data_IF_483386838089
#
_entry.id   IF_483386838089
#
_cell.length_a   1.000
_cell.length_b   1.000
_cell.length_c   1.000
_cell.angle_alpha   90.00
_cell.angle_beta   90.00
_cell.angle_gamma   90.00
#
_symmetry.space_group_name_H-M   'P 1'
#
loop_
_entity.id
_entity.type
_entity.pdbx_description
1 polymer ?
#
# COMPACT_ATOMS: atom_id res chain seq x y z
N UNK A 1 1.62 -17.98 10.33
CA UNK A 1 1.20 -16.57 11.42
C UNK A 1 1.87 -16.36 12.42
N UNK A 2 2.13 -17.00 13.43
CA UNK A 2 3.08 -16.58 14.62
C UNK A 2 4.27 -16.24 14.74
N UNK A 3 4.95 -16.89 13.28
CA UNK A 3 6.33 -16.41 12.98
C UNK A 3 6.46 -14.85 12.60
N UNK A 4 5.30 -14.27 11.86
CA UNK A 4 5.21 -12.91 11.07
C UNK A 4 4.42 -11.90 12.38
N UNK A 5 4.01 -13.05 13.61
CA UNK A 5 3.46 -11.95 14.42
C UNK A 5 4.60 -11.76 15.26
N UNK A 6 5.78 -12.59 15.54
CA UNK A 6 6.76 -12.11 16.29
C UNK A 6 7.58 -11.36 15.51
N UNK A 7 7.99 -11.19 14.55
CA UNK A 7 8.41 -10.39 13.71
C UNK A 7 7.72 -9.05 13.69
N UNK A 8 6.50 -8.72 13.74
CA UNK A 8 5.76 -7.76 14.03
C UNK A 8 6.21 -7.34 15.18
N UNK A 9 6.10 -8.06 16.13
CA UNK A 9 6.42 -7.79 17.71
C UNK A 9 7.85 -6.84 18.31
N UNK A 10 8.81 -7.90 17.25
CA UNK A 10 10.26 -7.38 17.44
C UNK A 10 9.89 -5.83 16.83
N UNK A 11 9.98 -5.96 15.85
CA UNK A 11 9.93 -3.82 15.05
C UNK A 11 8.78 -3.34 15.06
N UNK A 12 7.96 -3.45 16.12
CA UNK A 12 6.82 -2.68 15.89
C UNK A 12 7.12 -0.98 16.35
N UNK A 13 6.28 -0.02 16.12
CA UNK A 13 6.97 1.34 16.51
C UNK A 13 6.72 1.18 17.97
N UNK A 14 7.47 2.06 18.61
CA UNK A 14 7.46 2.01 20.44
C UNK A 14 7.23 3.67 20.49
N UNK A 15 6.95 3.87 22.01
CA UNK A 15 6.97 5.35 22.50
C UNK A 15 8.32 5.57 22.91
N UNK A 16 9.05 6.66 22.77
CA UNK A 16 9.73 6.99 23.10
C UNK A 16 9.34 7.32 24.87
N UNK A 17 10.71 8.26 25.81
CA UNK A 17 10.28 8.79 26.69
C UNK A 17 9.23 10.21 27.15
N UNK A 18 9.29 10.84 25.43
CA UNK A 18 8.52 11.97 25.31
C UNK A 18 6.88 11.22 24.85
N UNK A 19 6.89 10.25 25.13
CA UNK A 19 5.42 9.25 24.39
C UNK A 19 5.24 9.75 22.74
N UNK A 20 6.45 10.08 22.86
CA UNK A 20 6.45 9.96 20.37
C UNK A 20 6.54 8.86 20.05
N UNK A 21 6.29 8.57 19.55
CA UNK A 21 6.00 7.22 18.64
C UNK A 21 7.43 7.32 17.42
N UNK A 22 8.45 6.20 17.46
CA UNK A 22 8.95 6.12 16.46
C UNK A 22 9.09 4.48 15.89
N UNK A 23 9.39 4.73 14.30
CA UNK A 23 9.30 3.55 13.79
C UNK A 23 10.96 2.71 13.84
N UNK A 24 11.34 1.61 13.18
CA UNK A 24 12.48 1.03 13.07
C UNK A 24 12.87 1.92 12.02
N UNK A 25 14.28 2.51 12.77
CA UNK A 25 15.28 3.23 11.90
C UNK A 25 16.22 2.75 11.00
N UNK A 26 16.21 1.25 11.04
CA UNK A 26 17.30 0.60 10.17
C UNK A 26 17.35 -0.24 9.19
N UNK A 27 15.47 -0.57 9.64
CA UNK A 27 14.98 -2.30 8.56
C UNK A 27 14.54 -1.18 6.83
N UNK A 28 15.61 -1.33 5.90
CA UNK A 28 15.08 -0.85 4.60
C UNK A 28 14.75 -2.17 3.69
N UNK A 29 14.56 -3.23 3.87
CA UNK A 29 14.33 -4.66 3.23
C UNK A 29 13.23 -5.43 3.91
N UNK A 30 12.51 -5.82 3.96
CA UNK A 30 11.64 -6.90 4.88
C UNK A 30 11.23 -7.81 3.74
N UNK A 31 11.53 -9.03 3.98
CA UNK A 31 11.18 -10.07 2.86
C UNK A 31 10.62 -11.37 3.59
N UNK A 32 9.55 -11.44 3.53
CA UNK A 32 8.45 -12.92 4.09
C UNK A 32 8.14 -13.52 2.93
N UNK A 33 8.46 -13.89 1.58
CA UNK A 33 8.04 -14.59 0.80
C UNK A 33 8.00 -15.74 1.01
N UNK A 34 6.91 -16.46 0.78
CA UNK A 34 6.55 -18.19 1.25
C UNK A 34 6.77 -18.27 2.25
N UNK A 35 6.31 -17.68 3.53
CA UNK A 35 6.20 -17.62 5.05
C UNK A 35 4.80 -17.98 5.53
N UNK A 36 3.76 -18.40 4.79
CA UNK A 36 2.63 -18.75 5.13
C UNK A 36 1.66 -17.66 6.07
N UNK A 37 2.01 -16.23 6.06
CA UNK A 37 2.00 -15.49 7.03
C UNK A 37 0.13 -15.75 7.13
N UNK A 38 -0.74 -15.58 5.59
CA UNK A 38 -1.85 -15.49 5.44
C UNK A 38 -2.38 -13.94 5.83
N UNK A 39 -3.74 -13.53 5.86
CA UNK A 39 -4.53 -12.27 5.74
C UNK A 39 -3.77 -11.88 7.27
N UNK A 40 -4.16 -12.87 8.43
CA UNK A 40 -3.52 -12.33 9.73
C UNK A 40 -2.30 -11.58 9.74
N UNK A 41 -1.38 -12.84 9.69
CA UNK A 41 -0.25 -12.45 9.26
C UNK A 41 0.46 -11.19 9.06
N UNK A 42 -0.09 -10.60 7.59
CA UNK A 42 -0.50 -9.49 6.76
C UNK A 42 -0.78 -8.30 7.77
N UNK A 43 -1.66 -8.81 8.48
CA UNK A 43 -2.52 -7.27 9.63
C UNK A 43 -1.07 -7.48 10.45
N UNK A 44 -0.38 -8.32 11.08
CA UNK A 44 1.09 -7.99 11.72
C UNK A 44 1.76 -6.73 10.95
N UNK A 45 1.79 -6.89 10.06
CA UNK A 45 2.84 -6.78 8.96
C UNK A 45 2.49 -5.17 8.76
N UNK A 46 1.33 -5.28 8.05
CA UNK A 46 0.23 -3.99 7.92
C UNK A 46 0.43 -2.79 9.39
N UNK A 47 0.59 -3.27 10.54
CA UNK A 47 0.56 -2.51 12.26
C UNK A 47 1.74 -1.70 12.08
N UNK A 48 2.73 -2.66 11.72
CA UNK A 48 4.29 -2.03 11.56
C UNK A 48 4.70 -0.85 11.09
N UNK A 49 4.00 -0.80 9.73
CA UNK A 49 3.86 0.27 8.98
C UNK A 49 2.83 1.58 9.27
N UNK A 50 1.77 1.16 9.95
CA UNK A 50 0.40 1.89 10.14
C UNK A 50 1.15 2.92 11.30
N UNK A 51 0.63 4.42 10.43
CA UNK A 51 1.26 5.53 11.26
C UNK A 51 0.72 5.19 12.57
N UNK A 52 1.52 6.31 13.33
CA UNK A 52 0.31 6.51 14.83
C UNK A 52 0.75 8.37 15.13
N UNK A 53 -0.38 8.54 15.69
CA UNK A 53 -0.10 9.60 16.32
C UNK A 53 0.29 10.42 17.38
N UNK A 54 0.97 11.45 17.50
CA UNK A 54 1.94 11.56 18.62
C UNK A 54 1.52 12.50 19.40
N UNK A 55 1.47 12.51 20.79
CA UNK A 55 0.93 13.71 21.49
C UNK A 55 0.85 15.12 21.52
N UNK A 56 1.51 15.57 20.53
CA UNK A 56 1.43 16.62 19.48
C UNK A 56 0.45 16.88 18.18
N UNK A 57 -0.10 15.85 18.06
CA UNK A 57 -1.22 15.47 17.28
C UNK A 57 -0.68 15.25 15.39
N UNK A 58 0.57 15.27 15.62
CA UNK A 58 1.64 14.94 14.08
C UNK A 58 1.34 13.19 14.38
N UNK A 59 1.66 12.76 12.90
CA UNK A 59 2.03 11.47 12.55
C UNK A 59 3.44 10.97 12.45
N UNK A 60 3.79 10.00 13.13
CA UNK A 60 4.99 9.12 13.00
C UNK A 60 4.44 8.26 11.92
N UNK A 61 5.58 8.13 10.92
CA UNK A 61 4.78 6.94 9.50
C UNK A 61 6.62 6.32 9.84
N UNK A 62 6.51 5.24 9.31
CA UNK A 62 7.59 4.42 8.83
C UNK A 62 8.55 5.32 7.13
N UNK A 63 9.34 5.52 8.21
CA UNK A 63 10.07 6.46 6.88
C UNK A 63 12.08 5.60 6.19
N UNK A 64 11.43 4.26 6.74
CA UNK A 64 12.61 3.43 6.25
C UNK A 64 12.40 2.18 5.79
N UNK A 65 11.46 1.62 5.48
CA UNK A 65 11.18 0.45 4.87
C UNK A 65 10.76 1.00 3.38
N UNK A 66 11.65 0.14 2.58
CA UNK A 66 11.78 0.71 0.85
C UNK A 66 11.46 -0.43 0.17
N UNK A 67 11.49 -1.59 0.59
CA UNK A 67 10.98 -2.28 -0.20
C UNK A 67 10.71 -3.84 1.23
N UNK A 68 8.91 -4.13 0.28
CA UNK A 68 8.27 -5.23 1.52
C UNK A 68 7.89 -6.12 0.59
N UNK A 69 8.57 -7.68 0.34
CA UNK A 69 8.32 -8.89 -0.66
C UNK A 69 7.20 -10.04 0.44
N UNK A 70 6.08 -9.73 -0.25
CA UNK A 70 4.95 -10.43 0.49
C UNK A 70 4.28 -11.78 0.09
N UNK A 71 5.28 -12.58 -1.32
CA UNK A 71 4.93 -13.31 -2.28
C UNK A 71 4.33 -14.59 -1.67
N UNK A 72 3.83 -15.09 -2.13
CA UNK A 72 3.03 -17.12 -1.83
C UNK A 72 2.81 -16.71 -0.51
N UNK A 73 1.90 -16.26 -0.16
CA UNK A 73 1.98 -15.98 1.35
C UNK A 73 0.15 -16.47 1.77
N UNK A 74 -0.68 -16.28 0.61
CA UNK A 74 -2.17 -17.36 0.75
C UNK A 74 -2.80 -15.70 1.51
N UNK A 75 -2.69 -14.19 1.15
CA UNK A 75 -2.62 -13.14 1.56
C UNK A 75 -3.89 -12.64 0.57
N UNK A 76 -4.87 -12.73 1.20
CA UNK A 76 -6.09 -12.13 0.71
C UNK A 76 -6.70 -10.82 0.75
N UNK A 77 -7.89 -10.70 0.21
CA UNK A 77 -8.54 -9.48 0.28
C UNK A 77 -8.38 -8.62 1.78
N UNK A 78 -8.69 -9.40 2.70
CA UNK A 78 -8.11 -8.78 3.83
C UNK A 78 -7.03 -8.15 4.35
N UNK A 79 -5.88 -8.90 4.08
CA UNK A 79 -4.46 -8.31 4.28
C UNK A 79 -4.11 -7.60 3.43
N UNK A 80 -4.35 -7.03 2.43
CA UNK A 80 -4.28 -6.05 1.40
C UNK A 80 -5.01 -5.29 1.41
N UNK A 81 -6.14 -5.11 2.44
CA UNK A 81 -6.95 -3.61 3.01
C UNK A 81 -6.07 -3.46 4.26
N UNK A 82 -5.61 -4.23 4.84
CA UNK A 82 -4.84 -3.86 5.92
C UNK A 82 -3.63 -3.14 5.48
N UNK A 83 -2.64 -3.42 4.55
CA UNK A 83 -1.62 -2.87 4.02
C UNK A 83 -1.83 -1.61 3.55
N UNK A 84 -3.01 -1.39 2.71
CA UNK A 84 -3.86 -0.40 1.98
C UNK A 84 -3.91 0.66 3.20
N UNK A 85 -4.59 0.55 4.49
CA UNK A 85 -4.72 1.31 5.80
C UNK A 85 -3.87 2.18 6.14
N UNK A 86 -2.20 1.12 6.03
CA UNK A 86 -1.47 1.49 6.41
C UNK A 86 -0.52 2.54 5.49
N UNK A 87 -0.68 2.40 4.37
CA UNK A 87 -0.26 3.32 3.25
C UNK A 87 -0.91 4.57 3.04
N UNK A 88 -2.09 4.36 3.16
CA UNK A 88 -3.32 5.64 3.16
C UNK A 88 -2.62 7.33 3.46
N UNK A 89 -2.63 8.34 2.80
CA UNK A 89 -2.72 9.36 4.01
C UNK A 89 -3.14 9.37 5.46
N UNK A 90 -2.93 10.12 6.30
CA UNK A 90 -4.16 10.25 7.66
C UNK A 90 -4.41 11.69 7.46
N UNK A 91 -5.49 11.98 7.99
CA UNK A 91 -6.19 13.10 8.37
C UNK A 91 -5.60 13.73 9.17
N UNK A 92 -5.22 15.02 9.73
CA UNK A 92 -5.30 16.22 10.76
C UNK A 92 -5.91 16.48 11.54
N UNK A 93 -6.03 17.15 12.66
CA UNK A 93 -7.22 17.46 13.65
C UNK A 93 -7.12 19.13 12.70
N UNK A 94 -6.50 19.98 12.23
CA UNK A 94 -6.36 20.85 11.07
C UNK A 94 -7.57 20.97 9.91
N UNK A 95 -7.81 20.09 9.29
CA UNK A 95 -8.20 19.52 8.39
C UNK A 95 -6.79 19.14 7.03
N UNK A 96 -6.29 19.10 7.27
CA UNK A 96 -4.83 18.49 6.57
C UNK A 96 -4.43 17.49 6.43
N UNK A 97 -3.85 17.04 5.37
CA UNK A 97 -3.69 15.81 5.30
C UNK A 97 -2.18 15.26 5.52
N UNK A 98 -1.53 14.12 6.00
CA UNK A 98 -0.21 13.97 5.96
C UNK A 98 0.10 12.58 5.43
N UNK A 99 1.10 12.62 4.67
CA UNK A 99 1.72 11.16 4.08
C UNK A 99 3.18 11.16 4.10
N UNK A 100 4.21 10.02 4.93
CA UNK A 100 5.16 10.23 5.25
C UNK A 100 6.15 8.43 4.91
N UNK A 101 5.56 7.60 4.28
CA UNK A 101 5.99 6.59 4.44
C UNK A 101 7.18 6.30 3.24
N UNK A 102 8.04 5.85 3.17
CA UNK A 102 8.93 5.45 2.36
C UNK A 102 9.58 4.40 1.66
N UNK A 103 8.28 3.35 1.40
CA UNK A 103 8.17 2.62 0.68
C UNK A 103 8.05 2.61 -0.64
N UNK A 104 9.26 1.69 -1.28
CA UNK A 104 8.88 1.88 -3.02
C UNK A 104 8.12 0.70 -3.62
N UNK A 105 8.76 -0.61 -2.88
CA UNK A 105 8.21 -1.39 -3.90
C UNK A 105 7.49 -2.22 -2.73
N UNK A 106 6.33 -3.02 -3.66
CA UNK A 106 5.10 -3.69 -2.20
C UNK A 106 5.18 -4.97 -3.58
N UNK A 107 5.73 -6.23 -3.27
CA UNK A 107 5.65 -7.39 -3.76
C UNK A 107 4.44 -8.57 -3.36
N UNK A 108 3.25 -8.19 -3.54
CA UNK A 108 2.44 -9.56 -3.08
C UNK A 108 1.88 -10.38 -4.50
N UNK A 109 2.83 -10.42 -5.67
CA UNK A 109 3.02 -11.89 -6.11
C UNK A 109 2.88 -13.30 -5.85
N UNK A 110 2.16 -13.85 -6.73
CA UNK A 110 1.34 -15.17 -6.13
C UNK A 110 0.76 -15.70 -5.01
N UNK A 111 -0.20 -13.85 -4.50
CA UNK A 111 -0.90 -14.21 -3.59
C UNK A 111 -2.71 -14.74 -3.46
N UNK A 112 -3.48 -14.09 -2.99
CA UNK A 112 -4.98 -14.32 -3.61
C UNK A 112 -5.55 -13.31 -3.23
N UNK A 113 -4.83 -11.81 -3.99
CA UNK A 113 -5.45 -10.51 -3.22
C UNK A 113 -6.38 -10.18 -4.98
N UNK A 114 -7.85 -10.58 -4.62
CA UNK A 114 -8.63 -9.87 -5.32
C UNK A 114 -9.31 -8.77 -5.63
N UNK A 115 -10.27 -8.20 -6.69
CA UNK A 115 -10.49 -7.26 -7.23
C UNK A 115 -11.11 -5.91 -6.00
N UNK A 116 -11.35 -6.46 -4.76
CA UNK A 116 -11.32 -5.46 -3.87
C UNK A 116 -10.02 -5.41 -3.09
N UNK A 117 -9.36 -5.99 -2.85
CA UNK A 117 -7.78 -5.71 -2.36
C UNK A 117 -7.22 -4.56 -2.96
N UNK A 118 -7.29 -5.38 -4.30
CA UNK A 118 -6.80 -4.70 -5.37
C UNK A 118 -7.10 -3.24 -5.39
N UNK A 119 -8.38 -3.13 -5.16
CA UNK A 119 -8.99 -1.58 -5.28
C UNK A 119 -8.89 -1.19 -3.74
N UNK A 120 -8.88 -1.10 -2.71
CA UNK A 120 -8.27 -0.65 -1.35
C UNK A 120 -6.81 -0.14 -1.44
N UNK A 121 -5.96 -1.19 -2.02
CA UNK A 121 -4.76 -0.80 -2.47
C UNK A 121 -4.35 0.40 -3.01
N UNK A 122 -5.11 0.25 -4.31
CA UNK A 122 -5.18 1.87 -5.35
C UNK A 122 -5.69 3.36 -4.45
N UNK A 123 -6.93 2.75 -3.76
CA UNK A 123 -7.48 3.83 -3.03
C UNK A 123 -6.21 4.68 -1.76
N UNK A 124 -5.51 3.57 -1.19
CA UNK A 124 -4.60 4.09 -0.07
C UNK A 124 -3.72 5.20 -1.16
N UNK A 125 -3.56 5.25 -2.52
CA UNK A 125 -2.64 5.85 -2.91
C UNK A 125 -3.02 6.76 -4.04
N UNK A 126 -4.70 7.35 -3.34
CA UNK A 126 -5.37 8.30 -3.88
C UNK A 126 -4.90 9.79 -3.50
N UNK A 127 -4.78 10.87 -4.16
CA UNK A 127 -4.19 12.38 -3.39
C UNK A 127 -5.02 12.50 -2.87
N UNK A 128 -4.97 12.95 -1.40
CA UNK A 128 -5.89 13.80 -0.83
C UNK A 128 -5.66 15.31 -0.95
N UNK A 129 -6.71 16.15 -0.58
CA UNK A 129 -6.45 17.53 -1.22
C UNK A 129 -6.68 18.31 0.44
N UNK A 130 -5.57 19.44 0.44
CA UNK A 130 -5.80 19.53 1.93
C UNK A 130 -6.81 21.48 1.10
N UNK A 131 -6.87 21.63 2.52
CA UNK A 131 -8.22 23.42 2.22
C UNK A 131 -7.13 24.77 1.80
N UNK A 132 -5.82 24.22 1.52
CA UNK A 132 -5.40 25.20 0.65
C UNK A 132 -5.01 25.05 -0.73
N UNK A 133 -5.60 24.15 -0.88
CA UNK A 133 -5.37 23.80 -2.11
C UNK A 133 -4.08 23.03 -2.78
N UNK A 134 -3.28 22.56 -2.35
CA UNK A 134 -2.33 21.50 -1.76
C UNK A 134 -2.53 20.04 -1.72
N UNK A 135 -2.16 19.07 -2.11
CA UNK A 135 -2.72 17.78 -1.71
C UNK A 135 -0.79 16.71 -1.61
N UNK A 136 -1.63 15.77 -0.59
CA UNK A 136 -0.54 14.41 -0.24
C UNK A 136 -0.79 13.65 -1.23
N UNK A 137 0.06 13.11 -1.40
CA UNK A 137 0.01 11.89 -2.42
C UNK A 137 0.80 11.05 -1.86
N UNK A 138 0.97 9.45 -2.19
CA UNK A 138 1.97 8.65 -1.85
C UNK A 138 2.88 8.84 -3.25
N UNK A 139 4.58 9.26 -3.31
CA UNK A 139 4.83 9.72 -4.15
C UNK A 139 6.25 8.21 -4.11
N UNK A 140 6.49 8.30 -3.06
CA UNK A 140 7.97 6.71 -2.86
C UNK A 140 7.49 5.50 -3.90
N UNK A 141 5.98 5.36 -3.14
CA UNK A 141 5.89 3.77 -3.87
C UNK A 141 5.48 3.96 -5.67
N UNK A 142 6.62 3.16 -5.93
CA UNK A 142 6.28 2.86 -7.57
C UNK A 142 6.09 1.55 -8.17
N UNK A 143 6.41 1.03 -7.59
CA UNK A 143 5.86 -0.38 -7.39
C UNK A 143 4.73 -1.34 -6.48
N UNK A 144 3.80 -1.72 -7.41
CA UNK A 144 3.11 -2.73 -6.53
C UNK A 144 2.95 -4.02 -7.49
N UNK A 145 3.63 -5.06 -7.12
CA UNK A 145 3.68 -6.33 -8.01
C UNK A 145 2.14 -6.99 -7.34
N UNK A 146 1.28 -7.60 -8.51
CA UNK A 146 0.17 -7.97 -7.94
C UNK A 146 0.03 -9.20 -8.76
N UNK A 147 0.80 -9.83 -9.91
CA UNK A 147 0.95 -10.69 -10.53
C UNK A 147 0.63 -12.15 -9.99
N UNK A 148 0.08 -13.04 -10.69
CA UNK A 148 -0.70 -14.08 -10.18
C UNK A 148 -1.44 -14.26 -8.88
N UNK A 149 -2.38 -13.06 -8.64
CA UNK A 149 -3.27 -12.66 -7.76
C UNK A 149 -4.93 -13.40 -8.25
N UNK A 150 -5.02 -12.97 -9.39
CA UNK A 150 -6.42 -13.25 -10.00
C UNK A 150 -6.63 -14.70 -10.38
N UNK A 151 -7.70 -15.21 -10.14
CA UNK A 151 -8.15 -16.18 -11.14
C UNK A 151 -8.11 -16.33 -12.61
N UNK A 152 -8.33 -14.86 -13.14
CA UNK A 152 -8.79 -14.36 -13.94
C UNK A 152 -7.36 -13.51 -14.91
N UNK A 153 -7.31 -13.69 -15.98
CA UNK A 153 -6.16 -12.80 -16.61
C UNK A 153 -6.15 -11.64 -16.01
N UNK A 154 -4.78 -11.36 -15.44
CA UNK A 154 -4.50 -10.16 -14.69
C UNK A 154 -4.70 -8.72 -15.54
N UNK A 155 -4.85 -8.68 -16.71
CA UNK A 155 -5.15 -7.50 -17.48
C UNK A 155 -6.62 -7.24 -17.83
N UNK A 156 -7.31 -8.15 -17.66
CA UNK A 156 -9.11 -7.82 -17.27
C UNK A 156 -9.03 -7.44 -16.19
N UNK A 157 -8.46 -7.59 -15.05
CA UNK A 157 -8.83 -7.50 -13.61
C UNK A 157 -8.26 -5.89 -13.42
N UNK A 158 -6.86 -5.46 -14.34
CA UNK A 158 -7.05 -4.21 -14.26
C UNK A 158 -7.44 -3.27 -14.89
N UNK A 159 -8.15 -3.92 -16.29
CA UNK A 159 -9.01 -2.94 -16.95
C UNK A 159 -10.48 -3.05 -15.96
N UNK A 160 -10.83 -3.70 -15.12
CA UNK A 160 -12.14 -3.32 -14.48
C UNK A 160 -11.47 -2.60 -12.92
N UNK A 161 -10.31 -2.75 -12.56
CA UNK A 161 -10.03 -1.62 -11.42
C UNK A 161 -9.70 -0.21 -12.30
N UNK A 162 -9.67 -0.12 -13.08
CA UNK A 162 -9.72 1.18 -13.79
C UNK A 162 -10.99 1.85 -13.93
N UNK A 163 -11.93 0.87 -14.38
CA UNK A 163 -13.13 1.26 -14.64
C UNK A 163 -13.87 1.57 -13.20
N UNK A 164 -13.54 0.83 -12.01
CA UNK A 164 -14.04 0.89 -10.93
C UNK A 164 -13.58 2.40 -10.29
N UNK A 165 -11.93 2.70 -10.46
CA UNK A 165 -11.62 3.82 -9.96
C UNK A 165 -11.63 4.97 -10.63
N UNK A 166 -12.45 4.88 -12.04
CA UNK A 166 -12.53 6.05 -12.65
C UNK A 166 -14.20 6.64 -12.35
N UNK A 167 -15.31 5.43 -12.06
CA UNK A 167 -16.30 5.78 -11.85
C UNK A 167 -16.71 6.41 -9.93
N UNK A 168 -15.67 6.01 -9.28
CA UNK A 168 -15.14 5.92 -7.78
C UNK A 168 -14.87 7.94 -8.08
N UNK A 169 -14.04 7.98 -9.00
CA UNK A 169 -13.36 9.73 -9.10
C UNK A 169 -14.72 10.37 -10.04
N UNK A 170 -15.63 10.12 -10.21
CA UNK A 170 -16.95 10.79 -11.16
C UNK A 170 -16.26 10.95 -12.15
N UNK A 171 -15.72 9.81 -12.99
CA UNK A 171 -15.29 10.22 -14.23
C UNK A 171 -16.16 9.86 -15.73
N UNK A 172 -15.81 10.04 -16.85
CA UNK A 172 -16.76 9.60 -17.56
C UNK A 172 -15.32 8.96 -18.59
N UNK A 173 -15.43 7.55 -19.32
CA UNK A 173 -14.28 7.14 -20.29
C UNK A 173 -14.39 7.74 -21.28
N UNK A 174 -13.45 8.43 -21.45
CA UNK A 174 -12.96 9.32 -22.85
C UNK A 174 -12.70 10.19 -22.84
N UNK A 175 -13.19 10.90 -21.99
CA UNK A 175 -12.83 12.48 -21.73
C UNK A 175 -11.69 12.56 -21.05
N UNK A 176 -11.02 13.65 -21.57
CA UNK A 176 -9.26 14.45 -21.36
C UNK A 176 -9.40 15.10 -20.61
N UNK A 177 -10.46 15.57 -20.18
CA UNK A 177 -10.57 16.64 -18.79
C UNK A 177 -10.82 15.44 -17.29
N UNK A 178 -9.86 15.15 -16.82
CA UNK A 178 -10.17 14.94 -15.15
C UNK A 178 -9.86 13.55 -15.10
N UNK A 179 -8.51 12.99 -14.33
CA UNK A 179 -8.15 11.67 -13.99
C UNK A 179 -6.64 11.73 -13.94
N UNK A 180 -5.83 13.07 -13.48
CA UNK A 180 -4.34 12.89 -13.13
C UNK A 180 -4.20 12.09 -12.48
N UNK A 181 -4.64 11.68 -11.61
CA UNK A 181 -4.72 10.98 -10.44
C UNK A 181 -4.97 9.05 -10.58
N UNK A 182 -5.91 8.51 -11.24
CA UNK A 182 -6.18 7.10 -11.42
C UNK A 182 -4.97 6.60 -12.18
N UNK A 183 -4.62 7.33 -13.65
CA UNK A 183 -3.78 6.85 -14.26
C UNK A 183 -2.35 6.66 -13.82
N UNK A 184 -1.76 7.83 -12.69
CA UNK A 184 -0.42 8.04 -11.77
C UNK A 184 -0.72 6.35 -10.65
N UNK A 185 -1.96 6.45 -9.88
CA UNK A 185 -2.18 5.30 -9.42
C UNK A 185 -1.60 4.01 -10.37
N UNK A 186 -2.66 3.32 -11.06
CA UNK A 186 -2.46 2.13 -12.01
C UNK A 186 -1.09 1.84 -12.11
N UNK A 187 -0.56 2.94 -12.71
CA UNK A 187 1.27 3.20 -13.31
C UNK A 187 1.93 2.21 -12.17
N UNK A 188 1.56 2.51 -11.31
CA UNK A 188 2.11 1.67 -10.02
C UNK A 188 1.93 0.02 -10.25
N UNK A 189 1.26 -0.62 -10.55
CA UNK A 189 0.62 -1.56 -10.59
C UNK A 189 1.30 -2.06 -11.84
N UNK A 190 1.67 -3.34 -11.05
CA UNK A 190 2.76 -4.12 -12.00
C UNK A 190 1.83 -5.64 -12.39
N UNK A 191 1.63 -6.40 -13.51
CA UNK A 191 0.62 -7.35 -14.03
C UNK A 191 1.28 -8.31 -14.93
N UNK A 192 1.91 -7.68 -15.77
CA UNK A 192 3.00 -8.65 -16.69
C UNK A 192 3.63 -9.51 -16.56
N UNK A 193 3.20 -11.12 -16.81
CA UNK A 193 3.66 -12.25 -16.69
C UNK A 193 5.18 -12.27 -17.53
N UNK A 194 6.04 -13.04 -16.62
CA UNK A 194 7.63 -13.87 -16.62
C UNK A 194 7.51 -14.14 -18.28
N UNK A 195 6.67 -13.94 -18.87
CA UNK A 195 6.49 -14.41 -20.52
C UNK A 195 7.14 -13.35 -21.06
N UNK A 196 7.58 -12.24 -20.44
CA UNK A 196 8.44 -11.02 -21.78
C UNK A 196 9.44 -10.68 -21.07
N UNK A 197 10.13 -11.48 -19.83
CA UNK A 197 11.82 -11.24 -20.33
C UNK A 197 12.44 -11.61 -21.47
N UNK A 198 11.99 -10.58 -22.64
CA UNK A 198 11.47 -10.80 -24.25
C UNK A 198 12.07 -9.20 -24.47
N UNK A 199 13.17 -8.32 -24.02
CA UNK A 199 13.28 -7.21 -24.52
C UNK A 199 15.00 -6.86 -24.11
N UNK A 200 15.84 -6.97 -24.62
CA UNK A 200 17.05 -6.50 -24.15
C UNK A 200 17.28 -4.95 -24.14
#
# INVERSE_FOLDING_TARGET
VEGAKAIADAIQPRQNADGQWVHNSTLTVLDLGGADIGDEGCVHIARILMPRQNTDGSWAFNTTLEDLQLECNSIGDAGASALASALSPQHNGDGTWAHGSRLRTLSLWGNQVGQPGVKSLAHALKPAFNPDGGHVANESLWQIDIQCNFEVDDEDAMAQLRRDLCADAGEIEGTSSGAGWVGAVLNKFTTSDCSINGRF
#
